data_IF_317820053023
#
_entry.id   IF_317820053023
#
_cell.length_a   1.000
_cell.length_b   1.000
_cell.length_c   1.000
_cell.angle_alpha   90.00
_cell.angle_beta   90.00
_cell.angle_gamma   90.00
#
_symmetry.space_group_name_H-M   'P 1'
#
loop_
_entity.id
_entity.type
_entity.pdbx_description
1 polymer ?
#
# COMPACT_ATOMS: atom_id res chain seq x y z
N UNK A 1 4.56 -29.29 -5.94
CA UNK A 1 4.68 -28.05 -7.35
C UNK A 1 5.39 -26.63 -6.16
N UNK A 2 5.72 -26.96 -4.82
CA UNK A 2 6.07 -25.96 -3.86
C UNK A 2 8.12 -25.78 -4.18
N UNK A 3 8.26 -27.38 -4.63
CA UNK A 3 9.38 -27.51 -4.46
C UNK A 3 10.59 -26.54 -5.93
N UNK A 4 9.70 -26.56 -7.09
CA UNK A 4 10.00 -25.98 -8.20
C UNK A 4 10.10 -24.07 -8.06
N UNK A 5 8.96 -23.48 -7.34
CA UNK A 5 8.76 -22.67 -7.16
C UNK A 5 9.88 -21.75 -5.66
N UNK A 6 10.41 -22.44 -5.09
CA UNK A 6 11.50 -22.23 -3.91
C UNK A 6 12.84 -22.88 -4.82
N UNK A 7 12.96 -23.35 -5.99
CA UNK A 7 14.14 -23.51 -6.82
C UNK A 7 14.32 -22.22 -7.60
N UNK A 8 13.91 -22.11 -8.58
CA UNK A 8 12.83 -20.81 -9.48
C UNK A 8 13.28 -19.33 -8.91
N UNK A 9 12.84 -19.46 -7.58
CA UNK A 9 12.99 -17.99 -6.65
C UNK A 9 14.17 -17.49 -6.02
N UNK A 10 14.79 -19.02 -5.34
CA UNK A 10 16.34 -19.15 -5.49
C UNK A 10 17.66 -18.86 -6.01
N UNK A 11 16.99 -19.49 -7.14
CA UNK A 11 17.91 -19.43 -8.34
C UNK A 11 17.98 -17.97 -9.17
N UNK A 12 16.68 -17.48 -8.81
CA UNK A 12 16.27 -15.92 -9.89
C UNK A 12 16.80 -14.95 -8.49
N UNK A 13 17.22 -15.35 -7.49
CA UNK A 13 17.69 -14.53 -6.27
C UNK A 13 19.26 -14.45 -6.57
N UNK A 14 19.68 -15.40 -7.04
CA UNK A 14 21.01 -15.58 -6.45
C UNK A 14 21.42 -14.77 -8.06
N UNK A 15 20.92 -15.20 -9.26
CA UNK A 15 21.09 -13.97 -10.25
C UNK A 15 20.54 -12.85 -10.38
N UNK A 16 19.96 -12.40 -9.65
CA UNK A 16 19.89 -11.02 -9.60
C UNK A 16 20.42 -10.08 -8.41
N UNK A 17 20.93 -11.23 -7.62
CA UNK A 17 22.22 -10.46 -6.76
C UNK A 17 23.66 -10.74 -7.81
N UNK A 18 23.87 -11.82 -8.59
CA UNK A 18 24.75 -12.14 -9.18
C UNK A 18 24.85 -10.41 -10.18
N UNK A 19 23.62 -10.12 -10.73
CA UNK A 19 23.64 -9.24 -12.12
C UNK A 19 23.33 -8.00 -11.67
N UNK A 20 23.22 -7.67 -10.23
CA UNK A 20 23.17 -5.94 -9.57
C UNK A 20 24.25 -5.87 -9.00
N UNK A 21 24.87 -6.72 -8.54
CA UNK A 21 26.14 -6.63 -7.55
C UNK A 21 27.64 -6.67 -8.97
N UNK A 22 27.48 -7.09 -9.61
CA UNK A 22 28.67 -7.82 -10.64
C UNK A 22 28.59 -7.11 -11.90
N UNK A 23 26.93 -7.45 -12.27
CA UNK A 23 26.92 -6.89 -13.81
C UNK A 23 26.62 -4.94 -13.88
N UNK A 24 26.11 -4.37 -12.90
CA UNK A 24 26.23 -3.16 -12.53
C UNK A 24 27.58 -2.87 -12.09
N UNK A 25 28.32 -3.18 -11.45
CA UNK A 25 30.14 -2.98 -11.53
C UNK A 25 30.51 -2.89 -12.70
N UNK A 26 30.83 -3.92 -13.75
CA UNK A 26 31.38 -4.07 -14.60
C UNK A 26 30.77 -3.20 -15.91
N UNK A 27 29.85 -3.27 -16.46
CA UNK A 27 29.10 -2.70 -17.42
C UNK A 27 28.91 -1.46 -17.33
N UNK A 28 28.85 -0.30 -15.91
CA UNK A 28 28.54 1.44 -16.14
C UNK A 28 29.57 1.98 -15.74
N UNK A 29 30.23 1.54 -14.70
CA UNK A 29 31.35 2.48 -14.00
C UNK A 29 31.11 3.25 -13.08
N UNK A 30 29.50 3.34 -12.65
CA UNK A 30 28.68 4.42 -11.74
C UNK A 30 29.08 3.88 -10.59
N UNK A 31 29.80 4.59 -9.61
CA UNK A 31 29.85 4.49 -8.73
C UNK A 31 28.69 4.44 -7.68
N UNK A 32 27.73 4.92 -7.94
CA UNK A 32 26.41 4.49 -7.19
C UNK A 32 26.26 3.40 -7.38
N UNK A 33 26.42 2.57 -7.56
CA UNK A 33 26.54 0.83 -7.50
C UNK A 33 27.20 0.43 -6.17
N UNK A 34 27.92 0.97 -5.89
CA UNK A 34 28.65 0.65 -4.25
C UNK A 34 27.76 0.35 -3.15
N UNK A 35 27.25 1.93 -2.98
CA UNK A 35 26.02 1.83 -2.10
C UNK A 35 25.65 0.91 -1.62
N UNK A 36 24.55 0.67 -2.75
CA UNK A 36 23.64 -1.08 -2.57
C UNK A 36 24.76 -2.34 -2.14
N UNK A 37 25.55 -2.15 -2.61
CA UNK A 37 26.61 -3.43 -2.41
C UNK A 37 27.16 -3.64 -0.78
N UNK A 38 27.79 -2.49 -0.33
CA UNK A 38 28.16 -2.49 0.70
C UNK A 38 27.03 -2.09 1.63
N UNK A 39 25.79 -1.78 1.55
CA UNK A 39 24.36 -2.19 1.92
C UNK A 39 24.22 -3.65 2.07
N UNK A 40 24.21 -4.45 1.29
CA UNK A 40 24.17 -6.17 0.98
C UNK A 40 24.99 -7.26 1.98
N UNK A 41 26.74 -6.61 1.96
CA UNK A 41 27.36 -7.30 2.73
C UNK A 41 27.71 -6.98 4.22
N UNK A 42 26.75 -6.03 4.65
CA UNK A 42 26.33 -5.47 5.73
C UNK A 42 25.42 -6.18 6.48
N UNK A 43 24.42 -6.55 5.74
CA UNK A 43 23.41 -7.66 5.53
C UNK A 43 24.22 -8.72 6.41
N UNK A 44 25.47 -9.41 5.45
CA UNK A 44 25.49 -10.69 5.99
C UNK A 44 26.47 -10.33 7.46
N UNK A 45 26.65 -9.37 7.87
CA UNK A 45 26.97 -9.09 9.31
C UNK A 45 26.03 -9.70 10.39
N UNK A 46 24.59 -10.16 9.98
CA UNK A 46 23.76 -10.39 11.06
C UNK A 46 24.30 -11.49 11.49
N UNK A 47 25.00 -12.37 11.17
CA UNK A 47 25.54 -13.90 11.53
C UNK A 47 26.66 -13.78 12.28
N UNK A 48 26.94 -12.62 12.77
CA UNK A 48 27.87 -12.45 13.63
C UNK A 48 27.47 -11.16 15.15
N UNK A 49 27.23 -12.22 16.09
CA UNK A 49 26.59 -11.48 17.22
C UNK A 49 26.47 -10.70 17.72
N UNK A 50 28.37 -10.26 17.61
CA UNK A 50 28.96 -8.46 18.09
C UNK A 50 28.65 -7.57 16.95
N UNK A 51 28.89 -8.04 15.94
CA UNK A 51 28.57 -7.17 14.72
C UNK A 51 26.92 -6.26 13.97
N UNK A 52 26.38 -7.31 14.47
CA UNK A 52 24.72 -7.11 13.98
C UNK A 52 24.03 -5.94 14.27
N UNK A 53 24.70 -4.80 14.85
CA UNK A 53 24.22 -3.62 15.13
C UNK A 53 24.51 -3.13 13.77
N UNK A 54 25.18 -3.21 12.67
CA UNK A 54 25.66 -3.00 11.64
C UNK A 54 24.45 -2.83 9.85
N UNK A 55 23.78 -4.33 10.93
CA UNK A 55 23.06 -5.06 9.42
C UNK A 55 21.77 -3.95 10.35
N UNK A 56 21.21 -3.23 11.27
CA UNK A 56 20.52 -2.43 11.59
C UNK A 56 20.00 -1.57 10.37
N UNK A 57 20.99 -0.59 9.67
CA UNK A 57 20.85 -0.07 8.78
C UNK A 57 20.40 -0.43 7.27
N UNK A 58 20.61 -1.24 6.60
CA UNK A 58 20.44 -1.85 5.31
C UNK A 58 18.54 -2.20 5.63
N UNK A 59 18.53 -2.69 7.22
CA UNK A 59 16.78 -3.11 7.22
C UNK A 59 16.35 -2.10 7.52
N UNK A 60 16.34 -0.50 8.07
CA UNK A 60 15.94 0.81 7.42
C UNK A 60 15.77 0.98 6.56
N UNK A 61 16.66 0.76 5.57
CA UNK A 61 16.53 1.13 3.97
C UNK A 61 15.50 0.20 3.24
N UNK A 62 15.26 -0.49 3.57
CA UNK A 62 14.35 -1.80 2.99
C UNK A 62 13.04 -1.40 3.15
N UNK A 63 13.07 -1.39 4.59
CA UNK A 63 11.52 -0.57 5.42
C UNK A 63 11.49 0.49 4.67
N UNK A 64 12.34 1.35 4.79
CA UNK A 64 11.67 2.94 4.05
C UNK A 64 11.25 3.03 2.56
N UNK A 65 12.12 2.26 2.07
CA UNK A 65 11.97 1.94 0.57
C UNK A 65 10.48 1.24 0.43
N UNK A 66 9.91 -0.12 1.19
CA UNK A 66 8.65 -0.78 1.27
C UNK A 66 7.78 0.01 1.50
N UNK A 67 7.74 1.30 2.41
CA UNK A 67 7.07 2.21 3.47
C UNK A 67 7.02 3.45 1.79
N UNK A 68 7.74 4.13 1.33
CA UNK A 68 7.84 4.74 0.12
C UNK A 68 7.33 4.41 -1.00
N UNK A 69 7.53 3.17 -1.63
CA UNK A 69 6.59 2.74 -2.29
C UNK A 69 4.95 2.43 -2.24
N UNK A 70 4.79 2.25 -1.43
CA UNK A 70 3.82 1.83 -0.81
C UNK A 70 2.54 3.06 -0.19
N UNK A 71 3.11 4.10 0.32
CA UNK A 71 2.58 5.26 0.31
C UNK A 71 2.51 5.87 -1.02
N UNK A 72 3.46 5.79 -2.09
CA UNK A 72 3.69 6.77 -3.43
C UNK A 72 2.29 6.28 -4.07
N UNK A 73 2.31 4.33 -4.02
CA UNK A 73 1.03 4.22 -4.63
C UNK A 73 -0.08 3.92 -4.28
N UNK A 74 -0.16 4.06 -2.68
CA UNK A 74 -1.49 4.68 -2.21
C UNK A 74 -2.19 6.02 -2.62
N UNK A 75 -1.26 7.05 -2.32
CA UNK A 75 -1.70 8.45 -3.02
C UNK A 75 -1.79 8.73 -4.05
N UNK A 76 -1.36 8.31 -5.29
CA UNK A 76 -1.20 8.20 -6.37
C UNK A 76 -2.68 7.67 -6.71
N UNK A 77 -2.96 6.37 -6.41
CA UNK A 77 -3.90 5.60 -6.74
C UNK A 77 -5.32 6.00 -6.12
N UNK A 78 -4.89 6.59 -5.08
CA UNK A 78 -6.41 6.95 -4.13
C UNK A 78 -6.65 8.34 -4.63
N UNK A 79 -6.09 8.97 -4.08
CA UNK A 79 -6.23 10.63 -4.18
C UNK A 79 -5.73 11.42 -5.44
N UNK A 80 -5.03 11.52 -6.14
CA UNK A 80 -4.33 11.73 -7.26
C UNK A 80 -5.73 11.44 -8.71
N UNK A 81 -6.17 10.11 -8.56
CA UNK A 81 -7.20 9.69 -9.17
C UNK A 81 -8.52 10.03 -8.92
N UNK A 82 -8.76 10.21 -7.64
CA UNK A 82 -10.21 10.89 -7.27
C UNK A 82 -9.89 12.20 -8.17
N UNK A 83 -9.47 13.31 -7.68
CA UNK A 83 -8.86 14.49 -8.16
C UNK A 83 -9.28 14.94 -9.30
N UNK A 84 -8.35 13.85 -10.24
CA UNK A 84 -8.34 13.83 -12.03
C UNK A 84 -10.02 13.71 -12.16
N UNK A 85 -10.68 12.52 -11.76
CA UNK A 85 -12.02 12.25 -11.91
C UNK A 85 -13.08 12.98 -11.92
N UNK A 86 -12.58 14.02 -10.83
CA UNK A 86 -13.72 14.90 -10.53
C UNK A 86 -13.02 16.06 -11.54
N UNK A 87 -12.34 16.39 -11.63
CA UNK A 87 -11.55 17.48 -12.88
C UNK A 87 -12.37 17.32 -14.70
N UNK A 88 -11.87 16.19 -14.97
CA UNK A 88 -12.08 15.44 -16.34
C UNK A 88 -13.85 15.04 -17.18
N UNK A 89 -14.53 15.90 -16.22
CA UNK A 89 -16.06 15.75 -16.10
C UNK A 89 -16.81 14.22 -16.49
N UNK A 90 -18.66 14.31 -16.41
CA UNK A 90 -19.10 13.07 -16.81
C UNK A 90 -19.01 12.64 -17.71
N UNK A 91 -17.89 11.71 -18.00
CA UNK A 91 -18.33 10.39 -19.45
C UNK A 91 -18.55 8.89 -18.85
N UNK A 92 -18.41 8.71 -17.77
CA UNK A 92 -19.36 8.06 -17.06
C UNK A 92 -20.29 8.16 -15.98
N UNK A 93 -21.34 6.68 -15.70
CA UNK A 93 -21.77 6.84 -14.52
C UNK A 93 -21.24 7.03 -13.15
N UNK A 94 -20.37 6.46 -13.37
CA UNK A 94 -19.06 5.86 -12.20
C UNK A 94 -18.78 7.20 -11.39
N UNK A 95 -18.13 7.93 -12.80
CA UNK A 95 -17.32 9.40 -12.65
C UNK A 95 -18.56 10.39 -12.29
N UNK A 96 -20.00 10.61 -12.41
CA UNK A 96 -20.58 11.24 -12.44
C UNK A 96 -21.35 10.83 -10.93
N UNK A 97 -21.34 9.90 -10.22
CA UNK A 97 -21.90 9.14 -9.41
C UNK A 97 -20.74 9.70 -8.00
N UNK A 98 -19.52 9.82 -8.45
CA UNK A 98 -18.24 10.19 -7.33
C UNK A 98 -18.07 11.41 -7.63
N UNK A 99 -18.54 12.27 -8.76
CA UNK A 99 -18.51 13.75 -8.85
C UNK A 99 -19.67 14.08 -7.57
N UNK A 100 -20.82 13.83 -7.77
CA UNK A 100 -21.89 13.92 -6.64
C UNK A 100 -21.60 13.76 -5.38
N UNK A 101 -21.34 12.55 -5.52
CA UNK A 101 -20.66 12.02 -3.63
C UNK A 101 -20.00 13.11 -3.35
N UNK A 102 -18.51 13.80 -3.82
CA UNK A 102 -17.85 14.56 -3.66
C UNK A 102 -18.60 15.43 -2.88
N UNK A 103 -19.08 16.13 -4.25
CA UNK A 103 -19.95 17.86 -4.01
C UNK A 103 -21.00 17.80 -2.58
N UNK A 104 -21.36 16.73 -2.40
CA UNK A 104 -22.73 16.28 -1.18
C UNK A 104 -21.55 16.34 0.06
N UNK A 105 -20.45 15.31 0.03
CA UNK A 105 -19.15 15.50 1.15
C UNK A 105 -19.18 16.81 1.45
N UNK A 106 -18.28 17.58 0.60
CA UNK A 106 -17.76 19.07 0.72
C UNK A 106 -18.78 20.17 1.13
N UNK A 107 -20.05 19.69 0.76
CA UNK A 107 -21.25 20.43 1.28
C UNK A 107 -21.50 20.12 2.42
N UNK A 108 -21.44 18.81 2.95
CA UNK A 108 -21.53 18.22 4.23
C UNK A 108 -20.29 19.10 5.17
N UNK A 109 -19.12 19.18 4.46
CA UNK A 109 -18.13 19.55 5.86
C UNK A 109 -17.82 21.12 5.55
N UNK A 110 -18.16 21.54 4.73
CA UNK A 110 -18.74 23.27 4.76
C UNK A 110 -19.40 24.03 5.75
N UNK A 111 -20.72 23.10 5.80
CA UNK A 111 -22.28 23.94 6.25
C UNK A 111 -22.05 23.11 7.84
N UNK A 112 -21.97 21.93 8.03
CA UNK A 112 -21.63 21.21 9.39
C UNK A 112 -20.51 21.62 10.12
N UNK A 113 -19.44 21.93 9.71
CA UNK A 113 -18.21 22.52 10.51
C UNK A 113 -19.03 24.30 10.79
N UNK A 114 -19.93 24.76 10.22
CA UNK A 114 -19.65 26.38 10.60
C UNK A 114 -21.27 26.55 11.44
N UNK A 115 -22.59 26.07 10.35
CA UNK A 115 -23.95 26.43 10.62
C UNK A 115 -25.31 25.72 10.75
N UNK A 116 -24.85 24.76 9.83
CA UNK A 116 -26.50 24.13 9.22
C UNK A 116 -27.82 23.54 10.40
N UNK A 117 -27.18 23.85 11.64
CA UNK A 117 -28.29 23.54 12.60
C UNK A 117 -29.43 24.62 12.64
N UNK A 118 -29.01 25.94 11.97
CA UNK A 118 -29.82 27.28 12.17
C UNK A 118 -30.71 27.32 11.24
N UNK A 119 -30.93 26.73 9.44
CA UNK A 119 -31.06 27.36 8.45
C UNK A 119 -32.26 25.59 8.12
N UNK A 120 -33.80 26.39 7.80
CA UNK A 120 -34.58 25.71 7.39
C UNK A 120 -34.85 25.52 6.22
N UNK A 121 -34.21 24.59 5.09
CA UNK A 121 -33.81 24.91 3.56
C UNK A 121 -33.54 23.69 3.05
N UNK A 122 -33.44 24.12 1.79
CA UNK A 122 -32.79 22.63 1.24
C UNK A 122 -31.50 22.17 1.71
N UNK A 123 -30.90 23.30 1.66
CA UNK A 123 -28.92 22.87 2.40
C UNK A 123 -29.27 21.88 3.51
N UNK A 124 -30.15 21.95 4.26
CA UNK A 124 -30.19 20.89 5.46
C UNK A 124 -30.28 19.47 4.89
N UNK A 125 -30.84 19.47 3.83
CA UNK A 125 -31.04 18.06 2.80
C UNK A 125 -29.59 17.36 2.58
N UNK A 126 -29.06 18.26 1.74
CA UNK A 126 -28.37 18.08 0.67
C UNK A 126 -27.09 17.65 1.61
N UNK A 127 -26.74 18.40 3.01
CA UNK A 127 -25.47 18.15 3.66
C UNK A 127 -26.40 16.94 4.68
N UNK A 128 -27.32 16.15 5.33
CA UNK A 128 -27.57 15.78 5.75
C UNK A 128 -27.30 13.91 4.80
N UNK A 129 -27.72 14.19 3.56
CA UNK A 129 -27.43 12.98 2.58
C UNK A 129 -25.96 13.06 2.45
N UNK A 130 -24.87 14.08 2.21
CA UNK A 130 -23.05 13.90 2.42
C UNK A 130 -22.52 13.29 3.55
N UNK A 131 -23.59 13.29 5.12
CA UNK A 131 -22.87 12.44 6.27
C UNK A 131 -23.52 11.39 6.46
N UNK A 132 -25.06 10.84 5.34
CA UNK A 132 -24.69 9.28 4.68
C UNK A 132 -23.38 8.52 4.28
N UNK A 133 -23.82 9.53 2.95
CA UNK A 133 -22.29 8.88 2.33
C UNK A 133 -21.13 8.58 2.78
N UNK A 134 -21.42 10.19 3.57
CA UNK A 134 -19.43 9.88 4.50
C UNK A 134 -19.69 8.70 5.86
N UNK A 135 -20.74 8.16 6.00
CA UNK A 135 -20.73 6.73 6.86
C UNK A 135 -20.51 5.36 6.31
N UNK A 136 -21.30 5.43 4.78
CA UNK A 136 -20.92 4.17 4.03
C UNK A 136 -19.37 4.28 3.70
N UNK A 137 -19.12 5.53 3.11
CA UNK A 137 -17.44 5.49 2.56
C UNK A 137 -16.79 5.04 4.01
N UNK A 138 -17.13 5.37 4.85
CA UNK A 138 -15.60 5.40 6.50
C UNK A 138 -16.13 3.74 6.39
N UNK A 139 -17.35 3.08 6.60
CA UNK A 139 -17.71 1.67 6.30
C UNK A 139 -17.20 0.81 5.62
N UNK A 140 -17.13 0.94 4.48
CA UNK A 140 -16.29 0.76 3.23
C UNK A 140 -14.89 0.21 3.74
N UNK A 141 -13.99 1.98 4.11
CA UNK A 141 -12.97 1.99 4.21
C UNK A 141 -12.65 0.72 5.54
N UNK A 142 -13.30 0.57 6.32
CA UNK A 142 -12.99 -0.11 7.54
C UNK A 142 -13.18 -1.65 7.01
N UNK A 143 -14.25 -1.91 6.40
CA UNK A 143 -14.31 -3.15 5.92
C UNK A 143 -13.38 -3.80 5.48
N UNK A 144 -13.07 -2.89 4.31
CA UNK A 144 -11.10 -3.40 3.68
C UNK A 144 -10.42 -3.69 4.38
N UNK A 145 -9.76 -2.77 5.61
CA UNK A 145 -8.91 -3.25 6.59
C UNK A 145 -9.20 -4.81 7.14
N UNK A 146 -10.28 -4.65 7.67
CA UNK A 146 -10.71 -6.04 8.17
C UNK A 146 -10.86 -7.01 7.48
N UNK A 147 -11.72 -7.15 6.21
CA UNK A 147 -10.99 -8.18 5.27
C UNK A 147 -9.74 -8.71 4.89
N UNK A 148 -8.96 -7.39 4.86
CA UNK A 148 -7.23 -7.90 4.90
C UNK A 148 -6.56 -8.44 5.40
N UNK A 149 -7.13 -7.80 7.04
CA UNK A 149 -6.45 -8.65 8.07
C UNK A 149 -7.21 -10.82 8.54
N UNK A 150 -8.56 -10.43 8.27
CA UNK A 150 -8.98 -12.03 8.07
C UNK A 150 -8.63 -12.46 6.87
N UNK A 151 -8.27 -12.19 5.59
CA UNK A 151 -7.61 -12.93 4.64
C UNK A 151 -6.00 -13.39 5.07
N UNK A 152 -5.25 -12.38 5.73
CA UNK A 152 -4.35 -12.61 6.81
C UNK A 152 -3.99 -14.44 7.70
N UNK A 153 -5.68 -14.31 8.07
CA UNK A 153 -5.84 -15.05 9.13
C UNK A 153 -6.41 -16.67 8.88
N UNK A 154 -6.89 -16.23 7.46
CA UNK A 154 -7.46 -17.63 6.89
C UNK A 154 -6.24 -18.49 6.08
N UNK A 155 -5.10 -17.44 5.68
CA UNK A 155 -3.99 -17.87 5.20
C UNK A 155 -2.86 -18.37 6.30
N UNK A 156 -3.26 -18.12 7.52
CA UNK A 156 -2.50 -18.68 8.71
C UNK A 156 -2.88 -20.17 9.03
N UNK A 157 -4.71 -20.13 9.15
CA UNK A 157 -4.94 -21.17 9.02
C UNK A 157 -4.92 -22.43 8.58
N UNK A 158 -4.83 -22.10 6.52
CA UNK A 158 -5.00 -22.97 6.10
C UNK A 158 -3.58 -23.37 5.67
N UNK A 159 -2.44 -23.10 6.24
CA UNK A 159 -0.89 -23.31 6.62
C UNK A 159 -1.47 -24.35 7.48
N UNK A 160 -1.98 -24.00 9.06
CA UNK A 160 -1.74 -24.71 9.85
C UNK A 160 -2.35 -26.64 9.56
N UNK A 161 -3.58 -26.30 8.89
CA UNK A 161 -4.31 -27.41 8.61
C UNK A 161 -3.81 -27.92 7.65
N UNK A 162 -3.75 -27.42 6.61
CA UNK A 162 -3.52 -28.63 5.42
C UNK A 162 -1.85 -28.68 4.84
N UNK A 163 -1.21 -27.15 4.87
CA UNK A 163 0.37 -27.90 5.09
C UNK A 163 1.08 -28.35 6.07
N UNK A 164 0.76 -28.15 7.57
CA UNK A 164 1.10 -29.07 8.70
C UNK A 164 0.59 -29.91 9.49
N UNK A 165 -0.33 -29.62 9.13
CA UNK A 165 -1.50 -31.26 10.10
C UNK A 165 -1.49 -31.79 8.51
N UNK A 166 -1.76 -32.17 7.41
CA UNK A 166 -1.51 -32.84 5.93
C UNK A 166 -3.32 -33.32 6.16
N UNK A 167 -4.06 -32.42 6.52
CA UNK A 167 -5.86 -32.81 6.15
C UNK A 167 -6.26 -32.91 4.98
N UNK A 168 -5.21 -32.74 3.91
CA UNK A 168 -5.73 -32.43 2.40
C UNK A 168 -4.62 -32.80 1.48
#
# INVERSE_FOLDING_TARGET
>A
MLGLGVAITTVMGIRNILDIAIGGLITKGETTWIVPIILGVLLFTRFFRQVAWLSRWPLALLVGIGIGISLGSGIDANFITQIRSTITGVKDINQALLGVMVILTITYFIFSIGKAQREKGVLKYTAQLGRYIMMICFGALFGNTVMTRMALFIGQMRFLLFDWLKLG
#
